data_IF_917304698675
#
_entry.id   IF_917304698675
#
_cell.length_a   1.000
_cell.length_b   1.000
_cell.length_c   1.000
_cell.angle_alpha   90.00
_cell.angle_beta   90.00
_cell.angle_gamma   90.00
#
_symmetry.space_group_name_H-M   'P 1'
#
loop_
_entity.id
_entity.type
_entity.pdbx_description
1 polymer ?
#
# COMPACT_ATOMS: atom_id res chain seq x y z
N UNK A 1 18.29 5.40 27.58
CA UNK A 1 17.80 4.96 26.28
C UNK A 1 17.53 3.40 26.33
N UNK A 2 17.37 2.83 25.91
CA UNK A 2 16.32 1.69 25.65
C UNK A 2 17.40 0.27 25.06
N UNK A 3 17.87 -0.64 25.28
CA UNK A 3 18.88 -1.62 24.53
C UNK A 3 17.35 -3.07 23.88
N UNK A 4 16.19 -2.28 23.79
CA UNK A 4 15.28 -3.70 23.09
C UNK A 4 15.65 -3.67 22.04
N UNK A 5 15.04 -4.72 21.24
CA UNK A 5 15.19 -4.86 20.07
C UNK A 5 13.91 -5.31 19.30
N UNK A 6 13.19 -4.81 20.03
CA UNK A 6 11.65 -5.11 19.18
C UNK A 6 10.57 -3.51 19.20
N UNK A 7 9.99 -3.62 18.78
CA UNK A 7 8.71 -2.22 18.75
C UNK A 7 7.41 -3.12 18.80
N UNK A 8 6.78 -3.32 19.43
CA UNK A 8 5.21 -3.44 19.40
C UNK A 8 4.15 -2.30 18.95
N UNK A 9 3.59 -2.50 18.05
CA UNK A 9 2.47 -1.59 17.35
C UNK A 9 1.45 -1.26 18.18
N UNK A 10 1.30 -1.05 18.79
CA UNK A 10 -0.24 -0.85 19.53
C UNK A 10 -1.07 0.24 19.03
N UNK A 11 -0.84 1.03 18.01
CA UNK A 11 -1.87 2.78 17.84
C UNK A 11 -1.16 3.09 16.68
N UNK A 12 -1.60 2.50 15.73
CA UNK A 12 -1.12 2.47 13.90
C UNK A 12 -1.77 3.74 13.82
N UNK A 13 -1.20 4.52 12.78
CA UNK A 13 -1.44 5.91 12.10
C UNK A 13 -2.46 5.23 11.16
N UNK A 14 -3.50 6.35 11.60
CA UNK A 14 -4.25 6.34 10.51
C UNK A 14 -4.52 7.41 9.55
N UNK A 15 -4.07 7.34 8.51
CA UNK A 15 -3.85 8.24 7.39
C UNK A 15 -5.06 8.47 6.77
N UNK A 16 -5.19 10.17 7.04
CA UNK A 16 -6.27 10.68 6.73
C UNK A 16 -6.96 10.59 4.79
N UNK A 17 -7.71 10.24 4.69
CA UNK A 17 -8.07 9.90 3.25
C UNK A 17 -9.34 10.52 2.35
N UNK A 18 -9.73 10.82 1.34
CA UNK A 18 -11.34 11.35 1.00
C UNK A 18 -11.88 10.77 -0.17
N UNK A 19 -10.95 9.38 -0.22
CA UNK A 19 -11.63 8.42 -0.84
C UNK A 19 -12.77 6.71 -0.45
N UNK A 20 -12.66 7.51 0.68
CA UNK A 20 -13.34 6.37 1.84
C UNK A 20 -12.35 4.62 2.17
N UNK A 21 -11.34 5.51 1.42
CA UNK A 21 -10.18 3.99 2.08
C UNK A 21 -9.63 4.22 3.42
N UNK A 22 -9.75 2.76 4.02
CA UNK A 22 -8.64 2.89 5.04
C UNK A 22 -7.37 2.73 4.90
N UNK A 23 -6.36 3.31 5.71
CA UNK A 23 -5.24 3.30 5.49
C UNK A 23 -4.64 3.62 7.29
N UNK A 24 -3.79 2.58 7.47
CA UNK A 24 -3.35 2.46 8.85
C UNK A 24 -1.97 1.76 8.53
N UNK A 25 -0.94 2.71 8.77
CA UNK A 25 0.16 2.39 8.98
C UNK A 25 0.83 1.99 10.03
N UNK A 26 1.65 1.11 10.17
CA UNK A 26 1.74 0.40 11.26
C UNK A 26 3.46 0.77 11.62
N UNK A 27 4.22 0.71 10.16
CA UNK A 27 5.79 0.95 9.96
C UNK A 27 5.73 2.16 9.44
N UNK A 28 6.70 2.90 9.27
CA UNK A 28 6.95 3.71 8.29
C UNK A 28 7.55 5.24 9.04
N UNK A 29 7.60 6.43 7.76
CA UNK A 29 8.16 7.56 8.05
C UNK A 29 7.04 8.14 8.86
N UNK A 30 5.49 8.02 8.69
CA UNK A 30 4.42 8.92 9.45
C UNK A 30 4.34 8.16 11.06
N UNK A 31 4.79 7.02 11.23
CA UNK A 31 4.17 6.23 11.90
C UNK A 31 5.36 6.35 13.18
N UNK A 32 6.88 5.67 12.85
CA UNK A 32 8.00 5.24 13.90
C UNK A 32 8.69 6.21 13.15
N UNK A 33 8.65 6.97 12.17
CA UNK A 33 9.91 7.41 11.62
C UNK A 33 10.95 6.62 10.97
N UNK A 34 10.40 5.53 10.83
CA UNK A 34 11.35 4.11 9.76
C UNK A 34 11.59 4.61 8.58
N UNK A 35 12.59 4.80 7.94
CA UNK A 35 13.21 4.99 6.15
C UNK A 35 13.29 3.76 5.94
N UNK A 36 13.25 2.43 6.01
CA UNK A 36 13.99 1.16 5.66
C UNK A 36 12.83 0.28 5.05
N UNK A 37 11.39 1.08 5.56
CA UNK A 37 10.51 -0.18 5.04
C UNK A 37 9.38 0.61 5.64
N UNK A 38 8.09 0.75 5.29
CA UNK A 38 6.84 1.02 5.56
C UNK A 38 5.84 -0.14 5.30
N UNK A 39 5.04 -0.77 6.55
CA UNK A 39 3.98 -1.47 6.96
C UNK A 39 2.57 -0.95 7.10
N UNK A 40 1.44 -1.07 6.05
CA UNK A 40 0.28 -0.47 5.93
C UNK A 40 -0.85 -1.77 5.77
N UNK A 41 -2.13 -1.59 6.63
CA UNK A 41 -3.05 -2.40 6.57
C UNK A 41 -4.30 -1.49 5.75
N UNK A 42 -4.96 -1.98 4.81
CA UNK A 42 -5.61 -0.89 4.39
C UNK A 42 -7.12 -1.90 3.64
N UNK A 43 -7.75 -0.92 3.69
CA UNK A 43 -9.07 -1.63 2.76
C UNK A 43 -10.15 -0.69 2.05
N UNK A 44 -9.82 -0.92 0.93
CA UNK A 44 -10.38 -0.52 -0.02
C UNK A 44 -11.65 -0.31 -0.35
N UNK A 45 -12.82 0.71 -0.89
CA UNK A 45 -14.30 0.20 -0.42
C UNK A 45 -14.54 -0.19 -2.19
N UNK A 46 -15.74 -1.07 -2.70
CA UNK A 46 -16.00 -1.22 -4.21
C UNK A 46 -15.75 0.23 -5.25
N UNK A 47 -15.08 -0.23 -5.80
CA UNK A 47 -15.23 0.68 -7.27
C UNK A 47 -14.49 1.78 -7.09
N UNK A 48 -13.41 1.53 -5.79
CA UNK A 48 -11.92 2.48 -5.69
C UNK A 48 -11.39 2.58 -6.53
N UNK A 49 -10.40 3.49 -6.74
CA UNK A 49 -8.89 3.49 -7.76
C UNK A 49 -8.39 4.81 -7.20
N UNK A 50 -7.18 4.64 -7.89
CA UNK A 50 -6.06 5.42 -7.23
C UNK A 50 -5.57 5.77 -8.91
N UNK A 51 -4.70 6.85 -8.90
CA UNK A 51 -4.24 7.90 -10.09
C UNK A 51 -2.58 6.48 -11.04
N UNK A 52 -2.37 6.29 -11.29
CA UNK A 52 -0.60 6.10 -11.88
C UNK A 52 -0.12 6.57 -11.35
N UNK A 53 0.82 5.53 -10.60
CA UNK A 53 2.11 6.08 -9.79
C UNK A 53 3.21 5.43 -10.55
N UNK A 54 4.80 6.06 -10.38
CA UNK A 54 5.72 5.21 -10.57
C UNK A 54 6.93 5.44 -9.75
N UNK A 55 6.58 4.64 -8.81
CA UNK A 55 7.52 4.80 -7.08
C UNK A 55 8.89 4.46 -7.26
N UNK A 56 9.45 4.80 -6.46
CA UNK A 56 10.97 4.76 -6.57
C UNK A 56 11.18 3.96 -5.11
N UNK A 57 10.40 2.78 -4.92
CA UNK A 57 10.18 1.83 -4.13
C UNK A 57 9.49 0.30 -4.29
N UNK A 58 9.74 -0.44 -3.68
CA UNK A 58 9.32 -1.73 -3.71
C UNK A 58 8.22 -1.77 -3.60
N UNK A 59 7.07 -2.34 -3.97
CA UNK A 59 6.03 -2.88 -2.93
C UNK A 59 5.67 -3.99 -3.12
N UNK A 60 4.93 -4.88 -2.02
CA UNK A 60 4.41 -5.84 -1.61
C UNK A 60 2.99 -5.54 -1.50
N UNK A 61 2.13 -6.13 -2.10
CA UNK A 61 0.82 -6.11 -1.88
C UNK A 61 -0.05 -7.78 -1.17
N UNK A 62 -0.27 -7.80 -0.01
CA UNK A 62 -0.70 -9.58 0.39
C UNK A 62 -2.19 -8.95 0.59
N UNK A 63 -3.27 -9.78 -0.40
CA UNK A 63 -4.52 -9.25 -0.43
C UNK A 63 -4.90 -10.51 0.91
N UNK A 64 -5.72 -10.22 2.05
CA UNK A 64 -6.66 -11.08 3.21
C UNK A 64 -7.94 -11.25 2.60
N UNK A 65 -8.90 -10.62 1.72
CA UNK A 65 -10.02 -10.66 1.42
C UNK A 65 -10.20 -9.78 0.45
N UNK A 66 -11.12 -10.22 -0.60
CA UNK A 66 -11.79 -9.55 -1.30
C UNK A 66 -10.87 -9.98 -2.88
N UNK A 67 -10.82 -8.91 -3.64
CA UNK A 67 -9.94 -9.12 -4.99
C UNK A 67 -9.15 -7.52 -5.07
N UNK A 68 -8.43 -7.23 -5.87
CA UNK A 68 -7.59 -6.21 -5.98
C UNK A 68 -7.10 -6.26 -7.16
N UNK A 69 -7.46 -5.19 -8.07
CA UNK A 69 -6.33 -5.31 -9.18
C UNK A 69 -5.47 -4.20 -9.12
N UNK A 70 -4.17 -4.63 -9.88
CA UNK A 70 -3.29 -3.68 -10.49
C UNK A 70 -2.63 -3.61 -11.88
N UNK A 71 -2.81 -2.36 -12.68
CA UNK A 71 -2.01 -2.46 -14.08
C UNK A 71 -0.68 -1.52 -13.52
N UNK A 72 0.10 -3.02 -14.01
CA UNK A 72 1.86 -2.82 -14.03
C UNK A 72 2.36 -2.74 -15.61
N UNK A 73 2.76 -1.85 -15.77
CA UNK A 73 3.35 -1.40 -17.41
C UNK A 73 2.33 -1.67 -17.98
N UNK A 74 1.07 -1.53 -18.16
CA UNK A 74 0.13 -1.69 -18.65
C UNK A 74 -0.85 -3.32 -19.25
N UNK A 75 -0.18 -3.76 -18.05
CA UNK A 75 -0.60 -5.46 -17.95
C UNK A 75 -1.83 -5.21 -16.64
N UNK A 76 -2.65 -6.05 -16.76
CA UNK A 76 -3.67 -6.11 -15.54
C UNK A 76 -3.31 -7.74 -14.73
N UNK A 77 -3.52 -7.63 -13.66
CA UNK A 77 -3.22 -8.24 -12.54
C UNK A 77 -4.34 -8.29 -11.35
N UNK A 78 -5.06 -9.41 -11.75
CA UNK A 78 -5.92 -9.45 -10.37
C UNK A 78 -5.80 -10.52 -9.46
N UNK A 79 -5.04 -9.87 -8.31
CA UNK A 79 -5.05 -10.71 -6.66
C UNK A 79 -6.46 -11.12 -6.01
N UNK A 80 -6.65 -12.54 -5.74
CA UNK A 80 -7.31 -12.88 -4.55
C UNK A 80 -6.38 -13.23 -3.51
N UNK A 81 -7.75 -13.25 -2.28
CA UNK A 81 -7.09 -13.27 -1.06
C UNK A 81 -6.37 -14.69 -1.28
N UNK A 82 -5.36 -14.40 -0.45
CA UNK A 82 -4.06 -15.46 -0.27
C UNK A 82 -2.85 -15.36 -1.10
N UNK A 83 -3.19 -14.37 -1.79
CA UNK A 83 -2.19 -14.24 -3.20
C UNK A 83 -1.72 -12.89 -2.56
N UNK A 84 0.23 -12.38 -3.05
CA UNK A 84 1.27 -11.43 -3.21
C UNK A 84 1.46 -11.25 -4.54
N UNK A 85 1.73 -9.53 -4.53
CA UNK A 85 2.41 -9.14 -5.74
C UNK A 85 3.28 -8.26 -5.43
N UNK A 86 4.84 -8.43 -5.86
CA UNK A 86 5.93 -7.59 -5.92
C UNK A 86 5.61 -6.60 -7.22
N UNK A 87 5.86 -5.48 -6.82
CA UNK A 87 6.33 -4.80 -8.10
C UNK A 87 7.12 -3.79 -7.64
N UNK A 88 8.02 -3.80 -8.48
CA UNK A 88 9.37 -3.44 -8.37
C UNK A 88 9.71 -1.86 -8.55
N UNK A 89 10.29 -1.33 -7.71
CA UNK A 89 10.73 0.28 -8.05
C UNK A 89 11.00 0.65 -9.80
N UNK A 90 10.49 1.51 -9.75
CA UNK A 90 10.43 2.38 -12.05
C UNK A 90 9.21 1.67 -12.20
N UNK A 91 8.61 0.93 -12.10
CA UNK A 91 7.35 0.07 -12.71
C UNK A 91 6.53 1.40 -12.48
N UNK A 92 5.74 1.67 -13.85
CA UNK A 92 4.43 2.37 -13.68
C UNK A 92 2.90 1.42 -13.55
N UNK A 93 2.39 1.83 -12.32
CA UNK A 93 1.65 1.00 -11.73
C UNK A 93 0.48 1.51 -11.18
N UNK A 94 -0.88 0.96 -10.93
CA UNK A 94 -2.35 1.43 -10.81
C UNK A 94 -2.90 0.65 -10.18
N UNK A 95 -3.29 0.80 -8.99
CA UNK A 95 -4.07 0.05 -7.86
C UNK A 95 -5.17 0.44 -7.85
N UNK A 96 -6.05 -0.62 -7.58
CA UNK A 96 -8.22 -0.23 -7.91
C UNK A 96 -8.59 -2.06 -7.36
N UNK A 97 -10.06 -1.04 -6.95
CA UNK A 97 -11.08 -2.55 -6.90
C UNK A 97 -11.70 -2.13 -7.41
N UNK A 98 -12.19 -2.55 -8.66
CA UNK A 98 -13.20 -2.43 -9.54
C UNK A 98 -14.34 -3.83 -9.54
N UNK A 99 -14.05 -3.74 -8.64
CA UNK A 99 -15.28 -5.30 -7.66
C UNK A 99 -16.30 -4.62 -6.55
N UNK A 100 -17.94 -5.26 -6.80
CA UNK A 100 -18.31 -4.87 -5.62
C UNK A 100 -18.91 -5.00 -4.52
N UNK A 101 -17.07 -5.81 -4.02
CA UNK A 101 -16.75 -6.36 -2.45
C UNK A 101 -15.40 -5.27 -2.11
N UNK A 102 -15.69 -4.84 -0.73
CA UNK A 102 -14.27 -4.61 -0.23
C UNK A 102 -13.21 -5.70 -0.52
N UNK A 103 -12.37 -4.71 -0.43
CA UNK A 103 -11.06 -5.51 -0.79
C UNK A 103 -9.78 -5.27 1.39
N UNK A 104 -9.30 -5.86 1.52
CA UNK A 104 -8.34 -5.85 2.84
C UNK A 104 -7.15 -6.63 2.12
N UNK A 105 -5.84 -5.79 2.43
CA UNK A 105 -5.25 -5.80 2.55
C UNK A 105 -3.68 -5.40 2.97
N UNK A 106 -2.20 -5.71 3.03
CA UNK A 106 -1.59 -5.55 3.51
C UNK A 106 -0.66 -5.13 2.20
N UNK A 107 -0.07 -3.89 2.74
CA UNK A 107 1.16 -3.09 1.64
C UNK A 107 2.44 -2.72 2.64
N UNK A 108 3.88 -3.16 1.97
CA UNK A 108 4.74 -3.34 2.39
C UNK A 108 5.55 -2.33 1.56
N UNK A 109 6.37 -1.50 1.89
CA UNK A 109 7.28 -0.84 0.60
C UNK A 109 8.16 -0.63 1.15
N UNK A 110 9.71 -0.81 0.15
CA UNK A 110 11.06 -0.59 0.59
C UNK A 110 11.73 -0.03 -0.54
N UNK A 111 12.41 1.21 0.21
CA UNK A 111 12.31 1.86 1.30
C UNK A 111 10.85 2.53 1.96
N UNK A 112 10.73 3.18 2.62
CA UNK A 112 9.40 3.42 3.86
C UNK A 112 8.76 3.79 2.45
N UNK A 113 7.33 4.03 1.99
CA UNK A 113 6.32 4.96 1.33
C UNK A 113 6.81 6.44 1.86
N UNK A 114 6.74 6.95 0.76
CA UNK A 114 7.19 8.86 0.84
C UNK A 114 6.31 9.43 0.15
N UNK A 115 5.57 10.18 0.25
CA UNK A 115 4.92 11.31 -1.04
C UNK A 115 5.28 11.91 -1.85
N UNK A 116 6.79 12.12 -1.30
CA UNK A 116 7.78 12.56 -2.31
C UNK A 116 8.63 11.76 -3.17
N UNK A 117 8.34 10.15 -3.11
CA UNK A 117 9.12 9.43 -4.12
C UNK A 117 7.75 8.71 -4.67
N UNK A 118 6.96 8.46 -4.44
CA UNK A 118 5.87 7.82 -5.09
C UNK A 118 5.53 8.19 -6.26
N UNK A 119 5.53 9.75 -7.02
CA UNK A 119 5.51 10.21 -7.73
C UNK A 119 4.75 9.68 -8.65
N UNK A 120 3.04 10.05 -8.13
CA UNK A 120 1.63 10.32 -8.84
C UNK A 120 1.38 11.07 -9.36
N UNK A 121 0.80 10.29 -10.65
CA UNK A 121 0.43 11.08 -11.85
C UNK A 121 -0.76 12.23 -11.28
N UNK A 122 -1.13 13.03 -12.73
CA UNK A 122 -2.43 13.99 -12.12
C UNK A 122 -3.56 13.53 -13.43
N UNK A 123 -4.39 12.59 -12.54
CA UNK A 123 -5.34 12.11 -13.11
C UNK A 123 -6.92 12.30 -12.57
#
# INVERSE_FOLDING_TARGET
MTDKKYFKQVKPFRVPTTDGKLIEEHLGLATTRTPAYSIAHMIAPPHWSEPHQQPEFDEITIVIRGRKMAEVDGEEIILQAGETLLVKSGARVKYSNPFDEETEYWSVCVPAFDINTVNREDE
#
